data_IF_620426516092
#
_entry.id   IF_620426516092
#
_cell.length_a   1.000
_cell.length_b   1.000
_cell.length_c   1.000
_cell.angle_alpha   90.00
_cell.angle_beta   90.00
_cell.angle_gamma   90.00
#
_symmetry.space_group_name_H-M   'P 1'
#
loop_
_entity.id
_entity.type
_entity.pdbx_description
1 polymer ?
#
# COMPACT_ATOMS: atom_id res chain seq x y z
N UNK A 1 57.87 28.65 -11.23
CA UNK A 1 57.85 28.38 -12.58
C UNK A 1 57.38 26.91 -12.73
N UNK A 2 56.34 26.49 -12.64
CA UNK A 2 56.04 24.58 -12.53
C UNK A 2 55.70 24.25 -13.91
N UNK A 3 56.29 23.42 -14.21
CA UNK A 3 56.28 22.26 -15.59
C UNK A 3 54.72 21.76 -15.23
N UNK A 4 53.76 22.03 -16.48
CA UNK A 4 53.07 20.81 -17.01
C UNK A 4 53.48 19.87 -17.97
N UNK A 5 53.33 18.17 -17.73
CA UNK A 5 53.59 17.36 -18.39
C UNK A 5 51.96 16.42 -18.74
N UNK A 6 51.38 16.80 -19.68
CA UNK A 6 50.04 16.53 -20.25
C UNK A 6 50.59 14.99 -20.54
N UNK A 7 49.88 13.98 -20.09
CA UNK A 7 50.14 12.07 -20.50
C UNK A 7 48.58 12.29 -21.61
N UNK A 8 48.79 11.80 -22.62
CA UNK A 8 47.90 11.31 -23.36
C UNK A 8 47.57 10.03 -23.14
N UNK A 9 46.17 9.55 -22.65
CA UNK A 9 45.86 7.73 -23.23
C UNK A 9 45.71 7.39 -23.99
N UNK A 10 46.61 6.37 -24.28
CA UNK A 10 46.53 5.63 -25.70
C UNK A 10 44.99 4.56 -25.46
N UNK A 11 44.41 4.50 -26.69
CA UNK A 11 43.05 3.79 -26.46
C UNK A 11 43.36 2.12 -27.00
N UNK A 12 43.08 1.21 -25.92
CA UNK A 12 43.90 -0.39 -26.36
C UNK A 12 42.39 -1.38 -26.96
N UNK A 13 42.18 -1.19 -27.92
CA UNK A 13 40.84 -2.47 -28.67
C UNK A 13 40.87 -3.39 -27.65
N UNK A 14 40.39 -4.40 -27.54
CA UNK A 14 40.33 -5.84 -26.90
C UNK A 14 40.39 -6.38 -28.50
N UNK A 15 41.21 -7.49 -28.45
CA UNK A 15 41.17 -8.41 -29.93
C UNK A 15 40.45 -9.78 -29.70
N UNK A 16 39.94 -9.67 -31.03
CA UNK A 16 38.85 -10.62 -31.05
C UNK A 16 38.38 -12.15 -30.48
N UNK A 17 37.61 -12.53 -29.90
CA UNK A 17 37.02 -13.86 -28.98
C UNK A 17 37.48 -14.68 -30.67
N UNK A 18 38.39 -15.80 -30.40
CA UNK A 18 37.81 -17.06 -31.23
C UNK A 18 36.74 -17.96 -30.16
N UNK A 19 36.10 -18.73 -31.59
CA UNK A 19 34.68 -18.99 -32.21
C UNK A 19 35.21 -20.17 -31.04
N UNK A 20 34.38 -20.51 -29.84
CA UNK A 20 34.30 -22.24 -29.21
C UNK A 20 33.54 -22.71 -29.91
N UNK A 21 33.73 -24.18 -30.56
CA UNK A 21 32.77 -25.17 -30.83
C UNK A 21 32.85 -26.04 -29.78
N UNK A 22 31.62 -26.56 -29.18
CA UNK A 22 31.83 -27.62 -27.67
C UNK A 22 31.94 -29.12 -28.77
N UNK A 23 33.00 -29.41 -28.16
CA UNK A 23 32.71 -30.87 -28.41
C UNK A 23 31.78 -31.64 -27.83
N UNK A 24 30.97 -32.35 -28.37
CA UNK A 24 29.88 -33.46 -27.82
C UNK A 24 30.35 -34.89 -27.76
N UNK A 25 30.09 -34.87 -26.09
CA UNK A 25 30.67 -36.83 -26.11
C UNK A 25 29.17 -36.87 -26.23
N UNK A 26 29.81 -38.45 -27.17
CA UNK A 26 28.51 -39.29 -27.24
C UNK A 26 27.76 -40.51 -26.23
N UNK A 27 26.48 -40.26 -26.48
CA UNK A 27 26.02 -41.80 -25.76
C UNK A 27 25.53 -41.18 -24.40
N UNK A 28 24.61 -41.09 -23.86
CA UNK A 28 23.97 -40.80 -22.27
C UNK A 28 22.49 -41.62 -22.58
N UNK A 29 22.41 -42.65 -23.00
CA UNK A 29 20.71 -42.96 -23.01
C UNK A 29 20.76 -43.36 -21.17
N UNK A 30 20.04 -42.81 -20.46
CA UNK A 30 19.46 -42.31 -19.15
C UNK A 30 18.13 -43.27 -19.40
N UNK A 31 17.96 -43.59 -18.78
CA UNK A 31 16.38 -44.09 -18.86
C UNK A 31 15.34 -43.50 -18.28
N UNK A 32 14.59 -42.65 -18.90
CA UNK A 32 13.64 -41.66 -18.50
C UNK A 32 12.97 -42.13 -16.77
N UNK A 33 13.69 -41.34 -15.87
CA UNK A 33 13.08 -41.58 -14.73
C UNK A 33 11.44 -40.33 -14.79
N UNK A 34 10.41 -41.17 -15.36
CA UNK A 34 9.56 -40.17 -14.88
C UNK A 34 9.48 -39.61 -13.52
N UNK A 35 10.22 -38.66 -13.36
CA UNK A 35 9.40 -37.74 -12.13
C UNK A 35 7.99 -37.87 -11.81
N UNK A 36 7.04 -37.79 -10.49
CA UNK A 36 5.32 -37.73 -10.91
C UNK A 36 5.64 -36.61 -11.03
N UNK A 37 4.87 -36.61 -12.49
CA UNK A 37 4.42 -35.64 -12.85
C UNK A 37 3.52 -34.48 -11.89
N UNK A 38 4.71 -33.38 -11.70
CA UNK A 38 4.16 -32.19 -11.12
C UNK A 38 3.30 -31.58 -12.31
N UNK A 39 2.39 -31.80 -11.88
CA UNK A 39 0.50 -30.83 -12.12
C UNK A 39 1.37 -29.45 -12.17
N UNK A 40 2.07 -28.56 -13.04
CA UNK A 40 2.19 -27.20 -12.54
C UNK A 40 0.56 -27.14 -13.07
N UNK A 41 -0.22 -26.92 -12.23
CA UNK A 41 -1.20 -26.13 -12.03
C UNK A 41 -0.69 -24.90 -12.99
N UNK A 42 -1.71 -24.56 -14.37
CA UNK A 42 -0.95 -23.04 -15.06
C UNK A 42 -1.32 -22.20 -13.89
N UNK A 43 -0.79 -20.95 -13.57
CA UNK A 43 -0.94 -19.91 -12.84
C UNK A 43 -1.91 -19.01 -13.40
N UNK A 44 -3.36 -18.77 -12.95
CA UNK A 44 -4.45 -18.70 -13.49
C UNK A 44 -4.71 -17.09 -12.81
N UNK A 45 -4.07 -16.23 -12.96
CA UNK A 45 -4.83 -14.94 -13.73
C UNK A 45 -5.81 -14.10 -12.87
N UNK A 46 -6.07 -14.25 -11.85
CA UNK A 46 -6.80 -13.67 -10.65
C UNK A 46 -6.00 -13.24 -9.39
N UNK A 47 -5.22 -11.73 -8.94
CA UNK A 47 -5.00 -11.96 -7.59
C UNK A 47 -5.72 -12.64 -6.53
N UNK A 48 -4.64 -13.62 -6.57
CA UNK A 48 -4.82 -14.77 -5.05
C UNK A 48 -5.13 -13.75 -3.88
N UNK A 49 -6.28 -14.06 -3.26
CA UNK A 49 -6.56 -13.40 -2.26
C UNK A 49 -6.31 -12.79 -1.09
N UNK A 50 -6.07 -12.10 -0.67
CA UNK A 50 -5.23 -11.93 0.77
C UNK A 50 -6.64 -12.54 2.11
N UNK A 51 -6.04 -13.56 2.70
CA UNK A 51 -6.99 -14.04 4.46
C UNK A 51 -7.71 -12.74 4.32
N UNK A 52 -8.64 -12.80 4.48
CA UNK A 52 -9.66 -11.48 4.87
C UNK A 52 -10.53 -12.00 5.71
N UNK A 53 -10.13 -11.04 6.81
CA UNK A 53 -10.41 -11.39 8.21
C UNK A 53 -12.35 -10.84 7.83
N UNK A 54 -13.54 -11.20 8.72
CA UNK A 54 -14.53 -10.79 8.82
C UNK A 54 -14.70 -9.38 9.28
N UNK A 55 -15.74 -8.54 8.11
CA UNK A 55 -15.91 -7.32 7.57
C UNK A 55 -16.68 -6.52 8.82
N UNK A 56 -17.46 -7.80 9.90
CA UNK A 56 -18.58 -8.02 10.45
C UNK A 56 -17.37 -7.72 12.26
N UNK A 57 -16.82 -8.58 12.17
CA UNK A 57 -15.49 -8.42 13.41
C UNK A 57 -14.21 -9.10 13.14
N UNK A 58 -13.50 -8.22 13.62
CA UNK A 58 -12.25 -8.08 13.03
C UNK A 58 -11.39 -8.98 14.51
N UNK A 59 -12.12 -9.36 15.16
CA UNK A 59 -11.07 -10.66 16.30
C UNK A 59 -10.99 -12.13 15.44
N UNK A 60 -11.76 -11.77 13.93
CA UNK A 60 -12.20 -13.48 13.54
C UNK A 60 -10.62 -13.33 12.23
N UNK A 61 -9.76 -14.03 12.45
CA UNK A 61 -8.91 -13.99 11.54
C UNK A 61 -8.83 -14.19 9.95
N UNK A 62 -8.84 -14.03 8.59
CA UNK A 62 -9.08 -13.86 7.32
C UNK A 62 -8.58 -15.47 7.22
N UNK A 63 -10.20 -16.10 6.83
CA UNK A 63 -10.00 -17.35 5.96
C UNK A 63 -10.03 -17.27 4.55
N UNK A 64 -10.37 -18.16 3.64
CA UNK A 64 -10.57 -18.00 2.47
C UNK A 64 -12.22 -17.47 2.66
N UNK A 65 -13.31 -17.61 2.75
CA UNK A 65 -14.10 -17.21 2.43
C UNK A 65 -14.36 -15.37 2.26
N UNK A 66 -14.67 -15.18 1.02
CA UNK A 66 -14.69 -13.46 1.04
C UNK A 66 -16.04 -13.61 2.03
N UNK A 67 -16.60 -12.18 2.60
CA UNK A 67 -17.94 -11.69 2.72
C UNK A 67 -18.29 -11.39 1.81
N UNK A 68 -19.76 -11.18 1.36
CA UNK A 68 -21.14 -11.07 0.47
C UNK A 68 -20.56 -9.85 0.08
N UNK A 69 -20.98 -9.42 -0.69
CA UNK A 69 -20.60 -8.89 -2.52
C UNK A 69 -21.50 -7.28 -2.23
N UNK A 70 -21.89 -6.91 -0.79
CA UNK A 70 -22.54 -5.41 -0.38
C UNK A 70 -22.07 -4.59 0.71
N UNK A 71 -20.32 -4.53 -0.18
CA UNK A 71 -19.35 -3.53 0.80
C UNK A 71 -19.52 -2.46 0.07
N UNK A 72 -19.35 -1.29 0.49
CA UNK A 72 -18.91 0.29 -0.18
C UNK A 72 -18.14 1.12 0.45
N UNK A 73 -17.86 1.92 -0.28
CA UNK A 73 -16.37 3.37 -0.09
C UNK A 73 -17.07 4.12 0.01
N UNK A 74 -16.65 5.00 1.20
CA UNK A 74 -17.22 6.37 1.44
C UNK A 74 -15.94 7.25 1.31
N UNK A 75 -16.26 8.47 0.88
CA UNK A 75 -14.83 8.99 0.57
C UNK A 75 -15.49 11.06 1.27
N UNK A 76 -14.50 11.51 1.62
CA UNK A 76 -14.89 12.99 1.97
C UNK A 76 -13.63 13.95 2.59
N UNK A 77 -13.58 15.00 2.83
CA UNK A 77 -12.43 16.02 3.44
C UNK A 77 -13.54 16.17 4.31
N UNK A 78 -13.16 16.22 5.74
CA UNK A 78 -13.69 17.47 7.24
C UNK A 78 -12.20 18.28 7.46
N UNK A 79 -13.15 19.44 8.17
CA UNK A 79 -12.10 20.42 8.29
C UNK A 79 -12.36 20.71 10.22
N UNK A 80 -11.34 20.71 10.83
CA UNK A 80 -10.89 21.28 11.56
C UNK A 80 -10.47 22.52 11.91
N UNK A 81 -11.20 23.64 12.83
CA UNK A 81 -10.51 25.28 12.80
C UNK A 81 -11.11 25.43 14.21
N UNK A 82 -10.28 26.55 14.56
CA UNK A 82 -10.43 26.78 15.65
C UNK A 82 -9.22 28.09 16.38
N UNK A 83 -8.93 28.16 17.36
CA UNK A 83 -7.94 28.67 17.83
C UNK A 83 -6.59 28.18 17.48
N UNK A 84 -5.87 29.11 17.27
CA UNK A 84 -4.24 28.08 17.18
C UNK A 84 -3.82 27.14 18.28
N UNK A 85 -4.09 26.24 17.80
CA UNK A 85 -3.50 24.93 18.56
C UNK A 85 -2.60 23.55 17.62
N UNK A 86 -1.70 23.26 18.65
CA UNK A 86 -1.27 21.95 18.27
C UNK A 86 -1.90 20.21 17.97
N UNK A 87 -2.65 20.23 18.50
CA UNK A 87 -3.91 19.14 18.83
C UNK A 87 -5.18 19.50 18.72
N UNK A 88 -5.85 18.59 18.33
CA UNK A 88 -7.55 18.74 18.08
C UNK A 88 -8.35 17.21 17.73
N UNK A 89 -9.43 17.53 17.90
CA UNK A 89 -9.99 16.51 17.55
C UNK A 89 -11.37 17.07 16.81
N UNK A 90 -11.87 15.85 16.05
CA UNK A 90 -13.34 16.06 15.57
C UNK A 90 -13.87 14.89 14.91
N UNK A 91 -15.59 14.64 15.21
CA UNK A 91 -16.45 13.75 15.02
C UNK A 91 -16.58 13.80 13.56
N UNK A 92 -16.61 13.16 12.70
CA UNK A 92 -17.07 12.70 11.40
C UNK A 92 -18.16 11.70 11.04
N UNK A 93 -19.07 11.80 10.89
CA UNK A 93 -20.61 11.44 10.61
C UNK A 93 -20.62 10.71 8.94
N UNK A 94 -20.45 9.74 8.97
CA UNK A 94 -20.63 9.01 7.39
C UNK A 94 -21.60 9.44 6.94
N UNK A 95 -21.95 9.58 5.48
CA UNK A 95 -23.29 9.97 4.97
C UNK A 95 -24.26 9.17 4.96
N UNK A 96 -23.71 7.25 4.58
CA UNK A 96 -24.72 6.14 4.34
C UNK A 96 -24.17 5.72 5.72
N UNK A 97 -24.83 5.00 6.92
CA UNK A 97 -24.41 4.04 7.58
C UNK A 97 -23.87 2.83 7.31
N UNK A 98 -22.73 2.16 7.79
CA UNK A 98 -22.44 0.71 7.34
C UNK A 98 -23.08 -0.50 8.23
N UNK A 99 -22.81 -1.34 7.82
CA UNK A 99 -23.76 -2.78 8.83
C UNK A 99 -22.72 -2.86 10.19
N UNK A 100 -21.53 -2.80 10.51
CA UNK A 100 -20.60 -3.19 10.52
C UNK A 100 -19.51 -1.68 11.19
N UNK A 101 -18.24 -2.46 11.92
CA UNK A 101 -17.69 -1.57 12.19
C UNK A 101 -16.12 -0.94 10.43
N UNK A 102 -16.48 -0.14 9.89
CA UNK A 102 -15.87 0.25 8.64
C UNK A 102 -14.09 0.31 8.91
N UNK A 103 -12.99 -0.06 8.14
CA UNK A 103 -12.10 0.83 8.02
C UNK A 103 -12.06 2.02 7.40
N UNK A 104 -11.19 2.80 8.03
CA UNK A 104 -11.12 4.28 7.88
C UNK A 104 -9.62 4.52 7.82
N UNK A 105 -8.86 5.09 6.42
CA UNK A 105 -7.79 5.56 6.68
C UNK A 105 -7.87 7.30 6.58
N UNK A 106 -7.35 8.37 7.05
CA UNK A 106 -7.20 9.82 7.06
C UNK A 106 -5.94 10.06 6.10
N UNK A 107 -5.70 11.32 5.72
CA UNK A 107 -4.14 11.95 5.56
C UNK A 107 -4.51 13.46 5.60
N UNK A 108 -4.20 14.44 6.25
CA UNK A 108 -3.90 15.62 5.93
C UNK A 108 -3.83 16.41 4.73
N UNK A 109 -4.09 17.22 4.45
CA UNK A 109 -4.54 17.20 3.07
C UNK A 109 -3.53 18.82 2.82
N UNK A 110 -4.28 20.00 4.03
CA UNK A 110 -3.96 21.42 4.35
C UNK A 110 -3.93 21.84 5.38
N UNK A 111 -2.85 22.91 6.07
CA UNK A 111 -3.11 23.47 7.33
C UNK A 111 -3.80 24.94 7.20
N UNK A 112 -4.26 25.86 7.61
CA UNK A 112 -4.26 27.06 8.07
C UNK A 112 -3.05 27.86 8.55
N UNK A 113 -2.10 28.66 7.88
CA UNK A 113 -1.22 29.62 8.17
C UNK A 113 0.24 28.83 8.49
N UNK A 114 0.52 27.87 7.98
CA UNK A 114 1.88 27.36 8.55
C UNK A 114 2.33 26.13 7.49
N UNK A 115 3.51 25.92 7.40
CA UNK A 115 3.96 24.39 6.47
C UNK A 115 4.14 23.43 7.14
N UNK A 116 3.08 23.33 8.28
CA UNK A 116 2.85 22.20 9.06
C UNK A 116 2.76 20.77 8.61
N UNK A 117 3.18 20.04 9.13
CA UNK A 117 3.05 18.54 8.86
C UNK A 117 2.35 17.85 9.97
N UNK A 118 1.12 18.16 9.79
CA UNK A 118 0.57 17.10 11.23
C UNK A 118 -0.01 15.87 10.89
N UNK A 119 0.02 15.07 11.75
CA UNK A 119 0.06 13.43 12.07
C UNK A 119 -1.63 13.49 12.63
N UNK A 120 -2.40 12.25 11.78
CA UNK A 120 -4.01 11.99 12.00
C UNK A 120 -3.56 10.71 12.30
N UNK A 121 -4.77 10.69 13.20
CA UNK A 121 -5.25 9.31 13.46
C UNK A 121 -7.23 9.62 13.58
N UNK A 122 -7.64 8.12 13.04
CA UNK A 122 -8.71 7.38 13.37
C UNK A 122 -9.26 6.94 14.57
N UNK A 123 -9.62 7.31 15.61
CA UNK A 123 -10.96 6.58 16.35
C UNK A 123 -11.98 6.21 15.75
N UNK A 124 -12.67 4.72 15.60
CA UNK A 124 -13.37 4.22 15.23
C UNK A 124 -14.87 4.47 15.94
N UNK A 125 -15.50 5.00 15.71
CA UNK A 125 -16.83 5.50 16.55
C UNK A 125 -17.74 4.24 16.81
N UNK A 126 -17.84 3.29 15.35
CA UNK A 126 -18.52 2.10 14.64
C UNK A 126 -19.04 2.32 13.47
N UNK A 127 -20.35 1.98 13.47
CA UNK A 127 -20.89 1.91 11.98
C UNK A 127 -20.96 3.14 11.20
N UNK A 128 -21.54 4.08 11.83
CA UNK A 128 -21.74 5.69 11.90
C UNK A 128 -20.95 6.95 11.43
N UNK A 129 -20.07 6.31 12.06
CA UNK A 129 -18.56 7.57 12.29
C UNK A 129 -17.00 7.33 12.24
N UNK A 130 -16.78 8.52 12.83
CA UNK A 130 -15.08 7.68 13.30
C UNK A 130 -14.61 9.43 14.43
N UNK A 131 -14.21 9.28 14.81
CA UNK A 131 -13.45 10.22 15.60
C UNK A 131 -12.35 10.69 14.90
N UNK A 132 -11.63 12.23 14.32
CA UNK A 132 -10.27 12.38 13.69
C UNK A 132 -9.31 12.78 14.81
N UNK A 133 -8.83 12.34 15.24
CA UNK A 133 -7.22 13.52 16.20
C UNK A 133 -6.46 13.73 15.55
N UNK A 134 -6.20 14.53 15.40
CA UNK A 134 -4.88 15.43 15.31
C UNK A 134 -3.71 15.92 15.70
N UNK A 135 -2.47 15.94 15.49
CA UNK A 135 -1.51 16.51 16.45
C UNK A 135 -0.19 16.92 15.30
N UNK A 136 0.52 18.17 15.59
CA UNK A 136 1.53 18.68 15.21
C UNK A 136 2.40 19.61 15.88
N UNK A 137 3.59 19.66 15.45
CA UNK A 137 4.77 20.28 16.43
C UNK A 137 4.52 22.25 16.63
N UNK A 138 3.96 22.29 15.60
CA UNK A 138 3.39 24.05 14.77
C UNK A 138 1.98 24.24 15.15
N UNK A 139 1.53 25.00 15.57
CA UNK A 139 0.13 25.64 15.85
C UNK A 139 -0.28 26.00 14.84
N UNK A 140 -1.79 25.26 14.11
CA UNK A 140 -2.44 25.46 13.24
C UNK A 140 -4.18 25.87 13.59
N UNK A 141 -4.52 26.92 12.93
CA UNK A 141 -5.94 27.76 12.90
C UNK A 141 -6.98 26.35 12.33
N UNK A 142 -6.23 26.09 11.61
CA UNK A 142 -6.85 24.98 10.66
C UNK A 142 -6.40 23.92 10.52
N UNK A 143 -7.46 22.61 9.84
CA UNK A 143 -6.41 21.28 8.98
C UNK A 143 -7.66 20.75 8.59
N UNK A 144 -7.34 20.45 7.45
CA UNK A 144 -8.05 19.61 5.72
C UNK A 144 -7.85 18.21 6.15
N UNK A 145 -8.63 17.42 6.12
CA UNK A 145 -7.95 16.02 5.90
C UNK A 145 -9.37 15.56 5.53
N UNK A 146 -8.60 14.68 4.23
CA UNK A 146 -9.08 13.82 3.47
C UNK A 146 -9.39 12.31 4.35
N UNK A 147 -10.52 11.33 3.98
CA UNK A 147 -10.52 10.55 4.45
C UNK A 147 -11.11 9.19 3.36
N UNK A 148 -10.93 7.86 3.60
CA UNK A 148 -11.75 7.03 2.72
C UNK A 148 -11.83 6.21 3.83
N UNK A 149 -13.31 5.17 4.23
CA UNK A 149 -13.68 4.59 4.89
C UNK A 149 -14.39 2.81 3.45
N UNK A 150 -13.84 2.04 3.89
CA UNK A 150 -14.31 0.80 3.45
C UNK A 150 -15.44 -0.07 4.56
N UNK A 151 -16.47 -0.44 4.25
CA UNK A 151 -16.68 -1.22 5.41
C UNK A 151 -18.37 -2.19 4.40
N UNK A 152 -18.72 -2.86 5.48
CA UNK A 152 -20.19 -3.66 4.97
C UNK A 152 -20.73 -2.66 4.52
N UNK A 153 -21.94 -2.80 4.02
CA UNK A 153 -23.29 -2.64 3.68
C UNK A 153 -24.26 -3.45 4.23
N UNK A 154 -25.12 -2.59 4.71
CA UNK A 154 -26.30 -3.25 5.06
C UNK A 154 -26.99 -3.62 3.85
N UNK A 155 -27.54 -4.85 3.60
CA UNK A 155 -28.70 -5.18 2.88
C UNK A 155 -30.06 -4.54 3.35
N UNK A 156 -30.28 -3.38 2.44
CA UNK A 156 -31.73 -2.85 2.39
C UNK A 156 -32.24 -3.70 2.27
#
# INVERSE_FOLDING_TARGET
>A
MAFWRTRRRRSVRPPAEEAYLPVVPADFSEPSRQLPKQEVETPTGWPRYRRGGSPRNWTTPGNFRFTGGDGFVQTGVCEWSGAAASYGSLAVTFPARFAGKPLVFATPISTGGSAARPSVMCADDGAGGFTLHWWTSTEVTMIKVGWIAFGPGSAL
#
